data_IF_538628617817
#
_entry.id   IF_538628617817
#
_cell.length_a   1.000
_cell.length_b   1.000
_cell.length_c   1.000
_cell.angle_alpha   90.00
_cell.angle_beta   90.00
_cell.angle_gamma   90.00
#
_symmetry.space_group_name_H-M   'P 1'
#
loop_
_entity.id
_entity.type
_entity.pdbx_description
1 polymer ?
#
# COMPACT_ATOMS: atom_id res chain seq x y z
N UNK A 1 39.53 35.03 27.01
CA UNK A 1 37.97 34.79 27.90
C UNK A 1 38.45 33.75 28.75
N UNK A 2 38.68 34.17 30.03
CA UNK A 2 39.22 33.34 31.61
C UNK A 2 37.90 31.77 31.29
N UNK A 3 38.66 30.62 31.15
CA UNK A 3 37.35 29.67 31.59
C UNK A 3 38.02 29.91 33.18
N UNK A 4 37.24 30.06 34.10
CA UNK A 4 37.15 29.95 35.31
C UNK A 4 37.63 28.20 35.91
N UNK A 5 38.43 28.50 36.55
CA UNK A 5 39.16 27.15 37.48
C UNK A 5 37.99 26.16 38.30
N UNK A 6 37.35 25.36 38.19
CA UNK A 6 36.34 24.64 39.29
C UNK A 6 37.15 23.82 39.83
N UNK A 7 37.29 24.09 41.02
CA UNK A 7 37.58 23.87 42.24
C UNK A 7 36.67 22.79 42.71
N UNK A 8 36.62 21.33 42.03
CA UNK A 8 36.08 20.49 42.15
C UNK A 8 36.73 19.90 44.05
N UNK A 9 36.14 19.95 45.15
CA UNK A 9 36.19 19.35 46.07
C UNK A 9 36.17 18.10 46.01
N UNK A 10 36.92 16.84 46.24
CA UNK A 10 36.03 15.82 46.50
C UNK A 10 35.38 15.27 47.08
N UNK A 11 34.28 15.47 47.74
CA UNK A 11 32.86 15.10 48.10
C UNK A 11 32.53 13.55 47.40
N UNK A 12 33.48 12.66 47.75
CA UNK A 12 32.94 11.08 46.91
C UNK A 12 31.51 11.46 46.26
N UNK A 13 32.29 11.37 45.00
CA UNK A 13 30.90 11.43 44.01
C UNK A 13 30.59 10.24 43.82
N UNK A 14 29.53 9.70 43.93
CA UNK A 14 28.73 8.26 43.92
C UNK A 14 28.62 7.76 42.40
N UNK A 15 29.53 8.63 41.20
CA UNK A 15 29.16 7.99 39.75
C UNK A 15 30.59 7.20 39.31
N UNK A 16 30.48 5.97 39.31
CA UNK A 16 31.45 4.49 39.47
C UNK A 16 32.44 4.98 38.66
N UNK A 17 32.63 6.04 37.70
CA UNK A 17 34.00 6.39 36.97
C UNK A 17 34.89 7.34 37.68
N UNK A 18 34.66 7.92 38.92
CA UNK A 18 35.18 8.49 39.90
C UNK A 18 35.81 7.93 40.90
N UNK A 19 35.21 6.72 41.16
CA UNK A 19 35.92 5.69 41.79
C UNK A 19 36.56 4.91 41.52
N UNK A 20 38.04 4.96 41.66
CA UNK A 20 39.09 4.34 40.95
C UNK A 20 39.19 2.68 41.16
N UNK A 21 38.73 2.31 42.18
CA UNK A 21 38.68 0.99 42.60
C UNK A 21 37.34 0.12 41.54
N UNK A 22 36.30 1.32 41.92
CA UNK A 22 35.11 0.55 40.53
C UNK A 22 35.47 0.92 39.48
N UNK A 23 36.47 1.58 38.99
CA UNK A 23 36.91 2.09 37.66
C UNK A 23 38.01 0.50 37.01
N UNK A 24 38.67 0.66 37.85
CA UNK A 24 39.77 -0.75 37.69
C UNK A 24 39.22 -2.48 37.44
N UNK A 25 37.60 -2.60 38.98
CA UNK A 25 37.28 -3.35 38.63
C UNK A 25 36.40 -3.76 36.91
N UNK A 26 35.43 -2.41 36.49
CA UNK A 26 35.51 -2.19 35.57
C UNK A 26 35.72 -2.76 34.24
N UNK A 27 36.96 -2.23 33.81
CA UNK A 27 38.20 -2.32 33.42
C UNK A 27 38.49 -3.66 32.91
N UNK A 28 38.73 -4.08 33.88
CA UNK A 28 39.04 -5.46 34.28
C UNK A 28 38.00 -6.24 34.30
N UNK A 29 37.05 -6.17 34.21
CA UNK A 29 35.55 -7.39 34.02
C UNK A 29 34.90 -7.36 32.50
N UNK A 30 35.43 -5.68 32.15
CA UNK A 30 35.23 -5.84 30.69
C UNK A 30 36.31 -6.47 29.01
N UNK A 31 37.60 -6.48 30.38
CA UNK A 31 38.64 -7.00 29.53
C UNK A 31 38.61 -8.79 29.47
N UNK A 32 38.42 -8.99 30.52
CA UNK A 32 37.93 -10.60 30.79
C UNK A 32 36.46 -10.59 30.39
N UNK A 33 35.14 -10.07 29.86
CA UNK A 33 34.28 -10.56 29.06
C UNK A 33 34.79 -10.21 27.53
N UNK A 34 35.79 -9.16 27.15
CA UNK A 34 35.87 -9.11 25.97
C UNK A 34 37.24 -8.95 25.01
N UNK A 35 38.35 -8.94 25.90
CA UNK A 35 39.41 -9.41 25.71
C UNK A 35 40.38 -7.80 25.14
N UNK A 36 41.30 -7.63 24.45
CA UNK A 36 41.87 -6.25 24.47
C UNK A 36 41.25 -5.69 22.82
N UNK A 37 39.92 -4.94 23.05
CA UNK A 37 39.39 -4.51 21.92
C UNK A 37 40.37 -3.05 21.50
N UNK A 38 40.56 -2.82 20.27
CA UNK A 38 40.58 -1.53 19.65
C UNK A 38 39.89 -0.78 19.91
N UNK A 39 39.60 0.45 19.81
CA UNK A 39 38.41 1.58 19.75
C UNK A 39 38.39 1.61 17.88
N UNK A 40 37.22 0.82 17.81
CA UNK A 40 37.19 1.67 16.30
C UNK A 40 35.37 1.24 16.32
N UNK A 41 34.66 1.95 15.60
CA UNK A 41 32.99 1.90 15.16
C UNK A 41 33.43 0.36 14.91
N UNK A 42 31.83 0.00 15.03
CA UNK A 42 31.17 -1.29 15.06
C UNK A 42 32.33 -2.59 15.58
N UNK A 43 33.46 -2.15 16.47
CA UNK A 43 34.03 -3.20 17.07
C UNK A 43 33.53 -4.73 17.38
N UNK A 44 32.55 -4.41 17.34
CA UNK A 44 31.86 -6.23 18.01
C UNK A 44 31.48 -6.88 16.51
N UNK A 45 31.00 -6.25 15.18
CA UNK A 45 31.08 -6.86 14.25
C UNK A 45 32.22 -6.62 13.48
N UNK A 46 33.32 -6.15 13.49
CA UNK A 46 34.67 -6.74 13.32
C UNK A 46 35.14 -7.84 14.11
N UNK A 47 35.08 -7.84 14.82
CA UNK A 47 35.44 -9.12 15.86
C UNK A 47 34.84 -10.14 15.33
N UNK A 48 33.52 -10.43 14.86
CA UNK A 48 32.65 -11.45 13.99
C UNK A 48 33.40 -11.71 12.66
N UNK A 49 33.41 -10.86 12.18
CA UNK A 49 33.55 -11.06 10.74
C UNK A 49 35.38 -11.37 10.53
N UNK A 50 36.36 -10.98 11.55
CA UNK A 50 37.35 -11.31 11.15
C UNK A 50 37.09 -13.23 11.62
N UNK A 51 36.61 -13.32 12.91
CA UNK A 51 36.60 -14.90 12.94
C UNK A 51 35.95 -15.75 12.06
N UNK A 52 35.47 -15.38 11.29
CA UNK A 52 34.69 -15.62 10.35
C UNK A 52 35.26 -15.64 9.11
N UNK A 53 36.56 -15.10 9.05
CA UNK A 53 37.43 -15.49 8.09
C UNK A 53 38.89 -16.27 8.22
N UNK A 54 38.86 -16.69 9.76
CA UNK A 54 40.00 -17.27 9.97
C UNK A 54 40.15 -18.98 10.04
N UNK A 55 38.51 -19.15 10.08
CA UNK A 55 38.37 -20.76 10.05
C UNK A 55 38.25 -21.31 9.21
N UNK A 56 39.78 -21.27 8.34
CA UNK A 56 40.66 -22.19 7.34
C UNK A 56 41.88 -22.41 6.97
N UNK A 57 42.54 -22.06 8.25
CA UNK A 57 43.83 -22.79 8.05
C UNK A 57 44.25 -22.85 9.97
N UNK A 58 44.11 -23.33 10.27
CA UNK A 58 45.06 -23.82 11.92
C UNK A 58 44.05 -24.59 12.82
N UNK A 59 44.00 -25.81 12.80
CA UNK A 59 43.69 -26.91 13.60
C UNK A 59 44.70 -26.95 14.96
N UNK A 60 44.21 -26.34 15.59
CA UNK A 60 44.37 -26.04 17.24
C UNK A 60 43.20 -27.16 17.53
N UNK A 61 43.82 -28.41 18.17
CA UNK A 61 42.96 -29.74 18.70
C UNK A 61 42.84 -29.19 20.17
N UNK A 62 42.76 -28.13 20.88
CA UNK A 62 42.26 -27.74 22.37
C UNK A 62 41.77 -26.63 22.76
N UNK A 63 40.38 -26.27 21.84
CA UNK A 63 39.53 -25.83 21.80
C UNK A 63 38.25 -26.33 22.35
N UNK A 64 37.06 -26.20 23.29
CA UNK A 64 36.02 -26.91 23.05
C UNK A 64 35.28 -26.08 22.33
N UNK A 65 34.76 -26.61 20.93
CA UNK A 65 34.04 -25.75 20.00
C UNK A 65 32.80 -25.83 20.73
N UNK A 66 32.56 -24.66 20.94
CA UNK A 66 31.16 -23.99 21.78
C UNK A 66 30.58 -22.98 20.89
N UNK A 67 29.59 -23.66 20.00
CA UNK A 67 28.24 -22.92 20.26
C UNK A 67 28.75 -21.80 19.22
N UNK A 68 28.63 -21.92 17.26
CA UNK A 68 28.46 -21.17 16.31
C UNK A 68 26.53 -22.01 15.29
N UNK A 69 26.13 -23.28 16.10
CA UNK A 69 25.42 -23.71 15.63
C UNK A 69 23.59 -22.68 15.49
N UNK A 70 23.71 -21.87 16.82
CA UNK A 70 22.35 -21.00 16.86
C UNK A 70 22.16 -20.46 15.86
N UNK A 71 23.45 -19.17 15.67
CA UNK A 71 23.06 -17.92 15.24
C UNK A 71 22.86 -18.07 13.86
N UNK A 72 22.79 -19.26 13.10
CA UNK A 72 22.81 -19.44 11.69
C UNK A 72 21.09 -19.87 11.68
N UNK A 73 20.60 -20.47 12.71
CA UNK A 73 18.98 -21.01 12.46
C UNK A 73 18.45 -20.00 12.93
N UNK A 74 18.78 -18.64 13.85
CA UNK A 74 18.41 -17.34 13.78
C UNK A 74 18.07 -16.67 12.51
N UNK A 75 19.32 -16.55 11.95
CA UNK A 75 19.36 -16.05 10.55
C UNK A 75 18.68 -16.07 9.71
N UNK A 76 18.56 -17.61 9.47
CA UNK A 76 17.76 -18.21 8.23
C UNK A 76 16.06 -18.20 8.68
N UNK A 77 15.88 -18.03 9.97
CA UNK A 77 14.46 -17.90 10.80
C UNK A 77 14.20 -16.11 9.90
N UNK A 78 14.87 -15.16 10.29
CA UNK A 78 14.36 -13.85 9.96
C UNK A 78 14.31 -13.87 8.49
N UNK A 79 15.47 -14.45 7.99
CA UNK A 79 15.44 -14.22 6.07
C UNK A 79 14.63 -14.81 5.26
N UNK A 80 14.07 -16.26 6.69
CA UNK A 80 13.00 -16.80 5.65
C UNK A 80 11.37 -16.00 4.48
N UNK A 81 11.25 -14.98 5.27
CA UNK A 81 10.07 -14.03 5.11
C UNK A 81 10.01 -13.12 3.69
N UNK A 82 11.40 -13.31 3.47
CA UNK A 82 12.21 -12.37 2.72
C UNK A 82 12.08 -12.76 0.91
N UNK A 83 11.05 -12.35 0.82
CA UNK A 83 11.43 -12.99 -0.91
C UNK A 83 12.44 -11.96 -1.73
N UNK A 84 13.45 -13.65 -2.21
CA UNK A 84 15.03 -13.31 -2.08
C UNK A 84 14.77 -14.31 -3.58
N UNK A 85 13.99 -14.62 -4.24
CA UNK A 85 13.40 -14.72 -5.77
C UNK A 85 13.00 -13.82 -6.52
N UNK A 86 13.33 -13.51 -7.49
CA UNK A 86 12.54 -12.95 -8.26
C UNK A 86 10.61 -13.08 -8.38
N UNK A 87 10.64 -14.31 -8.47
CA UNK A 87 8.76 -14.56 -8.46
C UNK A 87 8.58 -14.03 -7.37
N UNK A 88 8.82 -14.29 -5.96
CA UNK A 88 8.58 -13.73 -4.91
C UNK A 88 8.64 -12.22 -4.42
N UNK A 89 9.51 -11.40 -5.40
CA UNK A 89 9.41 -10.75 -5.36
C UNK A 89 8.36 -9.27 -6.10
N UNK A 90 7.53 -9.88 -6.98
CA UNK A 90 7.03 -10.04 -8.55
C UNK A 90 5.63 -9.82 -7.47
N UNK A 91 5.34 -10.89 -6.76
CA UNK A 91 4.27 -11.08 -5.88
C UNK A 91 4.33 -10.26 -4.80
N UNK A 92 4.98 -9.81 -4.33
CA UNK A 92 5.37 -8.95 -3.21
C UNK A 92 5.27 -7.57 -4.00
N UNK A 93 5.73 -6.93 -4.76
CA UNK A 93 5.04 -6.54 -5.70
C UNK A 93 3.83 -5.91 -6.10
N UNK A 94 2.90 -6.92 -6.25
CA UNK A 94 1.76 -7.03 -6.71
C UNK A 94 0.96 -6.96 -5.42
N UNK A 95 0.91 -6.71 -4.47
CA UNK A 95 0.37 -7.24 -3.05
C UNK A 95 0.41 -5.15 -2.33
N UNK A 96 1.65 -4.90 -2.52
CA UNK A 96 1.92 -3.88 -2.59
C UNK A 96 1.04 -2.99 -3.41
N UNK A 97 1.07 -2.87 -4.54
CA UNK A 97 0.04 -2.21 -5.45
C UNK A 97 -1.09 -2.10 -5.39
N UNK A 98 -1.77 -3.41 -5.47
CA UNK A 98 -3.11 -3.62 -4.78
C UNK A 98 -3.30 -3.01 -3.57
N UNK A 99 -2.80 -2.93 -2.42
CA UNK A 99 -2.73 -2.33 -1.19
C UNK A 99 -2.84 -1.06 -1.31
N UNK A 100 -1.64 -0.60 -1.86
CA UNK A 100 -1.67 1.11 -2.10
C UNK A 100 -3.25 1.33 -3.27
N UNK A 101 -3.56 0.64 -4.33
CA UNK A 101 -4.69 1.19 -4.83
C UNK A 101 -6.03 1.13 -3.94
N UNK A 102 -6.13 0.07 -3.12
CA UNK A 102 -6.82 0.17 -2.36
C UNK A 102 -7.46 0.92 -1.02
N UNK A 103 -5.97 1.35 -0.48
CA UNK A 103 -5.86 2.69 0.37
C UNK A 103 -6.12 3.85 -0.53
N UNK A 104 -5.96 4.18 -1.39
CA UNK A 104 -6.26 5.83 -1.95
C UNK A 104 -7.87 5.78 -2.06
N UNK A 105 -8.46 4.93 -3.05
CA UNK A 105 -9.96 4.33 -3.42
C UNK A 105 -10.35 4.08 -1.29
N UNK A 106 -10.29 3.94 -0.06
CA UNK A 106 -10.53 3.81 0.93
C UNK A 106 -10.45 5.22 1.01
N UNK A 107 -9.22 6.36 1.18
CA UNK A 107 -9.58 7.35 1.52
C UNK A 107 -9.70 8.28 0.98
N UNK A 108 -10.55 8.18 -0.72
CA UNK A 108 -11.88 8.32 -1.34
C UNK A 108 -13.46 8.46 -0.75
N UNK A 109 -13.33 6.97 -0.87
CA UNK A 109 -14.66 6.82 -0.69
C UNK A 109 -15.49 6.55 1.21
N UNK A 110 -14.40 6.55 1.72
CA UNK A 110 -15.11 6.17 3.22
C UNK A 110 -14.37 7.49 4.77
N UNK A 111 -13.24 8.17 3.81
CA UNK A 111 -12.82 8.67 4.57
C UNK A 111 -12.91 10.42 4.19
N UNK A 112 -12.86 10.49 2.80
CA UNK A 112 -13.52 11.94 1.89
C UNK A 112 -12.22 12.58 1.93
N UNK A 113 -10.83 12.10 2.06
CA UNK A 113 -9.75 12.46 2.41
C UNK A 113 -9.25 12.69 0.96
N UNK A 114 -9.37 12.89 0.04
CA UNK A 114 -9.19 13.58 -1.53
C UNK A 114 -7.63 14.01 -1.35
N UNK A 115 -7.06 14.88 -0.56
CA UNK A 115 -5.69 15.00 -0.77
C UNK A 115 -4.57 13.96 -0.56
N UNK A 116 -4.85 12.83 0.47
CA UNK A 116 -4.68 11.82 0.83
C UNK A 116 -4.49 10.68 -0.42
N UNK A 117 -5.90 10.52 -1.34
CA UNK A 117 -5.96 9.71 -2.16
C UNK A 117 -5.08 9.91 -3.42
N UNK A 118 -5.28 11.32 -3.65
CA UNK A 118 -4.83 12.03 -4.54
C UNK A 118 -3.31 11.59 -4.22
N UNK A 119 -2.48 11.91 -3.66
CA UNK A 119 -1.26 11.56 -2.99
C UNK A 119 -0.75 9.81 -3.07
N UNK A 120 -1.24 8.95 -2.85
CA UNK A 120 -1.18 7.97 -2.56
C UNK A 120 -1.00 6.92 -3.79
N UNK A 121 -2.14 7.67 -4.79
CA UNK A 121 -2.31 7.11 -6.17
C UNK A 121 -1.41 7.40 -7.03
N UNK A 122 -0.97 8.73 -6.61
CA UNK A 122 0.28 9.08 -7.56
C UNK A 122 1.81 8.53 -7.36
N UNK A 123 1.63 8.30 -5.65
CA UNK A 123 2.73 7.83 -5.37
C UNK A 123 2.93 6.66 -6.17
N UNK A 124 1.62 5.89 -6.26
CA UNK A 124 1.64 4.64 -7.02
C UNK A 124 1.75 4.29 -8.45
N UNK A 125 1.47 5.69 -8.93
CA UNK A 125 2.28 5.51 -10.52
C UNK A 125 3.34 6.00 -10.54
N UNK A 126 4.34 6.62 -9.90
CA UNK A 126 5.24 6.57 -10.39
C UNK A 126 6.74 5.71 -9.69
N UNK A 127 5.72 4.54 -8.93
CA UNK A 127 6.45 3.66 -8.23
C UNK A 127 6.33 2.54 -9.29
N UNK A 128 5.31 2.47 -9.83
CA UNK A 128 5.12 1.17 -11.04
C UNK A 128 4.62 2.06 -12.18
N UNK A 129 5.35 2.48 -13.28
CA UNK A 129 4.88 2.86 -14.37
C UNK A 129 4.51 1.94 -14.87
N UNK A 130 3.59 2.00 -15.89
CA UNK A 130 3.26 0.74 -17.10
C UNK A 130 2.51 -0.23 -16.47
N UNK A 131 2.26 -0.40 -15.25
CA UNK A 131 1.48 -1.44 -14.91
C UNK A 131 -0.09 -1.58 -15.13
N UNK A 132 -0.80 -3.11 -15.42
CA UNK A 132 -1.85 -3.48 -15.69
C UNK A 132 -2.99 -2.37 -14.98
N UNK A 133 -2.90 -1.93 -14.22
CA UNK A 133 -3.55 -1.57 -12.95
C UNK A 133 -3.77 0.10 -13.74
N UNK A 134 -2.69 0.85 -14.25
CA UNK A 134 -2.30 2.03 -14.60
C UNK A 134 -3.67 2.70 -14.97
N UNK A 135 -4.65 2.28 -15.92
CA UNK A 135 -5.88 2.94 -16.20
C UNK A 135 -6.98 2.73 -15.12
N UNK A 136 -6.38 1.98 -14.04
CA UNK A 136 -7.61 2.08 -13.09
C UNK A 136 -7.35 2.96 -12.01
N UNK A 137 -6.06 3.02 -12.27
CA UNK A 137 -5.53 4.30 -11.18
C UNK A 137 -5.44 5.59 -11.07
N UNK A 138 -5.50 5.92 -12.98
CA UNK A 138 -5.66 7.75 -13.37
C UNK A 138 -6.94 7.79 -13.68
N UNK A 139 -7.94 6.85 -13.22
CA UNK A 139 -9.36 6.50 -13.29
C UNK A 139 -9.60 7.01 -11.92
N UNK A 140 -9.43 6.83 -10.78
CA UNK A 140 -9.36 6.96 -9.29
C UNK A 140 -8.70 8.40 -9.10
N UNK A 141 -7.89 8.85 -9.96
CA UNK A 141 -7.01 10.02 -9.36
C UNK A 141 -8.31 11.27 -9.88
N UNK A 142 -8.70 11.19 -11.13
CA UNK A 142 -9.95 11.25 -11.85
C UNK A 142 -10.66 12.18 -11.08
N UNK A 143 -11.53 10.83 -10.95
CA UNK A 143 -12.24 10.99 -9.59
C UNK A 143 -12.30 11.55 -8.55
N UNK A 144 -10.68 11.35 -7.52
CA UNK A 144 -10.69 11.84 -6.24
C UNK A 144 -10.40 13.23 -6.65
N UNK A 145 -9.58 14.11 -7.47
CA UNK A 145 -9.44 15.33 -7.90
C UNK A 145 -11.09 15.76 -8.69
N UNK A 146 -11.77 15.51 -8.90
CA UNK A 146 -13.33 16.12 -8.86
C UNK A 146 -14.20 16.51 -7.90
N UNK A 147 -13.82 15.57 -6.77
CA UNK A 147 -14.53 15.29 -5.63
C UNK A 147 -13.94 16.11 -4.61
N UNK A 148 -12.43 16.77 -4.93
CA UNK A 148 -10.93 17.57 -4.19
C UNK A 148 -11.70 19.02 -4.73
N UNK A 149 -12.29 19.17 -5.92
CA UNK A 149 -12.66 20.24 -6.70
C UNK A 149 -11.60 20.95 -7.34
N UNK A 150 -10.41 20.19 -7.65
CA UNK A 150 -9.04 20.15 -8.30
C UNK A 150 -9.22 19.86 -10.04
N UNK A 151 -10.45 20.61 -10.47
CA UNK A 151 -10.17 20.68 -12.41
C UNK A 151 -9.11 20.32 -12.94
N UNK A 152 -8.20 21.23 -12.13
CA UNK A 152 -6.43 21.37 -13.14
C UNK A 152 -5.90 19.75 -13.28
N UNK A 153 -6.08 19.20 -12.35
CA UNK A 153 -6.11 17.48 -11.87
C UNK A 153 -6.54 16.85 -13.07
N UNK A 154 -8.15 16.97 -12.32
CA UNK A 154 -8.86 16.41 -13.04
C UNK A 154 -8.82 16.07 -14.51
N UNK A 155 -8.42 17.65 -14.90
CA UNK A 155 -8.61 17.45 -16.64
C UNK A 155 -7.21 16.71 -17.17
N UNK A 156 -6.12 16.72 -16.10
CA UNK A 156 -4.98 16.08 -16.83
C UNK A 156 -5.22 14.43 -16.99
N UNK A 157 -5.78 14.31 -15.73
CA UNK A 157 -5.55 12.55 -15.64
C UNK A 157 -6.72 11.98 -16.69
N UNK A 158 -8.20 13.20 -16.99
CA UNK A 158 -9.01 12.59 -18.10
C UNK A 158 -8.41 12.71 -19.54
N UNK A 159 -7.28 13.88 -19.62
CA UNK A 159 -6.65 14.00 -21.00
C UNK A 159 -5.90 12.50 -21.46
N UNK A 160 -4.93 12.38 -20.36
CA UNK A 160 -4.40 10.96 -20.19
C UNK A 160 -4.80 10.12 -20.24
N UNK A 161 -6.48 9.37 -19.55
CA UNK A 161 -6.98 8.14 -19.57
C UNK A 161 -7.22 8.08 -21.32
N UNK A 162 -8.02 9.43 -22.12
CA UNK A 162 -8.28 9.60 -23.14
C UNK A 162 -7.27 9.52 -24.23
N UNK A 163 -5.97 10.11 -24.28
CA UNK A 163 -5.31 9.91 -24.94
C UNK A 163 -4.33 8.36 -25.03
N UNK A 164 -3.75 8.05 -23.97
CA UNK A 164 -3.16 6.72 -24.05
C UNK A 164 -4.03 5.30 -23.16
N UNK A 165 -5.44 5.93 -23.24
CA UNK A 165 -6.31 4.50 -23.17
C UNK A 165 -7.67 4.37 -24.19
N UNK A 166 -7.62 5.28 -25.16
CA UNK A 166 -9.21 5.55 -25.91
C UNK A 166 -10.03 4.19 -25.91
N UNK A 167 -9.16 2.73 -25.68
CA UNK A 167 -10.42 1.87 -26.00
C UNK A 167 -10.79 1.61 -24.68
N UNK A 168 -10.67 1.93 -23.42
CA UNK A 168 -10.72 1.78 -22.16
C UNK A 168 -12.21 2.09 -21.89
N UNK A 169 -12.86 1.14 -21.12
CA UNK A 169 -14.13 1.56 -20.41
C UNK A 169 -14.06 2.82 -20.06
N UNK A 170 -13.19 3.34 -18.90
CA UNK A 170 -12.81 4.87 -18.37
C UNK A 170 -12.87 5.90 -19.75
N UNK A 171 -12.40 5.77 -21.03
CA UNK A 171 -12.06 6.78 -21.75
C UNK A 171 -13.20 6.52 -22.15
N UNK A 172 -14.25 5.60 -22.98
CA UNK A 172 -15.46 5.35 -23.55
C UNK A 172 -16.78 6.48 -22.47
N UNK A 173 -16.69 6.15 -21.12
CA UNK A 173 -16.78 7.05 -20.28
C UNK A 173 -16.68 8.22 -19.90
N UNK A 174 -16.01 9.05 -20.23
CA UNK A 174 -15.13 10.32 -20.14
C UNK A 174 -15.62 11.28 -20.99
N UNK A 175 -15.65 10.52 -22.49
CA UNK A 175 -16.11 10.76 -23.80
C UNK A 175 -17.14 10.88 -24.04
N UNK A 176 -18.53 10.34 -23.03
CA UNK A 176 -19.83 10.23 -23.21
C UNK A 176 -19.91 10.55 -21.69
N UNK A 177 -20.57 11.60 -21.00
CA UNK A 177 -20.99 11.47 -19.76
C UNK A 177 -21.95 11.03 -19.18
N UNK A 178 -22.64 11.29 -20.23
CA UNK A 178 -24.48 11.08 -20.80
C UNK A 178 -24.57 9.48 -20.57
N UNK A 179 -23.50 9.09 -20.90
CA UNK A 179 -23.64 7.58 -21.08
C UNK A 179 -23.71 6.73 -19.86
N UNK A 180 -23.25 7.38 -19.03
CA UNK A 180 -23.48 6.78 -17.28
C UNK A 180 -24.58 7.02 -16.46
N UNK A 181 -25.66 8.75 -17.23
CA UNK A 181 -26.80 8.87 -16.90
C UNK A 181 -27.60 8.37 -17.31
N UNK A 182 -27.21 7.68 -18.34
CA UNK A 182 -28.46 6.95 -19.36
C UNK A 182 -28.48 5.57 -19.18
N UNK A 183 -27.86 4.71 -18.45
CA UNK A 183 -28.11 3.48 -18.23
C UNK A 183 -28.86 3.40 -16.77
N UNK A 184 -28.72 4.03 -16.01
CA UNK A 184 -29.26 4.16 -14.44
C UNK A 184 -30.59 4.84 -14.76
N UNK A 185 -30.44 5.99 -15.68
CA UNK A 185 -31.81 6.78 -16.02
C UNK A 185 -32.90 5.88 -16.62
N UNK A 186 -32.48 5.28 -17.86
CA UNK A 186 -33.14 4.66 -18.60
C UNK A 186 -33.63 3.29 -18.04
N UNK A 187 -32.86 2.64 -16.68
CA UNK A 187 -33.48 1.71 -16.18
C UNK A 187 -34.36 2.29 -14.91
N UNK A 188 -34.73 2.89 -14.55
CA UNK A 188 -35.02 3.94 -13.40
C UNK A 188 -36.40 4.42 -14.49
N UNK A 189 -36.40 5.11 -15.26
CA UNK A 189 -37.01 5.00 -16.53
C UNK A 189 -38.09 4.05 -16.75
N UNK A 190 -37.85 2.79 -17.40
CA UNK A 190 -38.18 1.96 -17.12
C UNK A 190 -38.82 1.25 -16.26
N UNK A 191 -38.24 0.90 -15.35
CA UNK A 191 -38.47 0.56 -14.12
C UNK A 191 -40.22 1.38 -13.49
N UNK A 192 -39.89 2.80 -13.77
CA UNK A 192 -41.04 3.54 -12.99
C UNK A 192 -42.33 3.04 -14.38
N UNK A 193 -41.92 2.72 -15.83
CA UNK A 193 -43.35 2.15 -16.98
C UNK A 193 -43.70 0.72 -16.69
N UNK A 194 -43.02 0.04 -15.65
CA UNK A 194 -43.44 -0.99 -15.32
C UNK A 194 -44.50 -1.00 -14.10
N UNK A 195 -44.17 -0.35 -13.10
CA UNK A 195 -44.88 -0.07 -11.95
C UNK A 195 -46.19 0.77 -12.74
N UNK A 196 -46.41 1.62 -13.85
CA UNK A 196 -47.29 2.31 -14.13
C UNK A 196 -48.09 1.14 -14.84
N UNK A 197 -47.41 0.49 -15.81
CA UNK A 197 -48.22 -0.56 -16.37
C UNK A 197 -48.46 -1.85 -15.45
N UNK A 198 -48.11 -2.12 -14.50
CA UNK A 198 -48.87 -3.22 -13.46
C UNK A 198 -49.85 -2.32 -12.73
N UNK A 199 -50.17 -1.38 -12.31
CA UNK A 199 -51.20 -0.19 -11.63
C UNK A 199 -51.99 -0.13 -12.52
N UNK A 200 -51.88 -0.39 -14.01
CA UNK A 200 -53.32 0.03 -14.85
C UNK A 200 -53.80 -1.48 -15.07
N UNK A 201 -52.67 -2.55 -15.27
CA UNK A 201 -53.57 -4.17 -15.26
C UNK A 201 -54.23 -4.14 -13.65
N UNK A 202 -53.55 -4.31 -12.49
CA UNK A 202 -54.33 -4.41 -11.46
C UNK A 202 -55.77 -3.17 -11.08
N UNK A 203 -55.61 -2.28 -11.80
CA UNK A 203 -57.00 -1.55 -12.04
C UNK A 203 -58.35 -2.55 -13.05
N UNK A 204 -57.73 -3.02 -13.57
CA UNK A 204 -58.56 -3.85 -14.07
C UNK A 204 -58.57 -3.71 -16.30
N UNK A 205 -57.69 -2.63 -16.55
CA UNK A 205 -57.66 -1.89 -17.72
C UNK A 205 -56.37 -2.95 -18.04
N UNK A 206 -57.23 -4.26 -18.83
CA UNK A 206 -56.38 -4.79 -19.31
C UNK A 206 -55.66 -4.85 -20.60
N UNK A 207 -56.45 -3.78 -21.51
CA UNK A 207 -56.28 -3.45 -22.74
C UNK A 207 -55.33 -2.74 -22.57
N UNK A 208 -55.38 -1.52 -21.90
CA UNK A 208 -54.40 -0.79 -22.20
C UNK A 208 -52.98 -1.25 -21.76
N UNK A 209 -52.76 -2.10 -20.48
CA UNK A 209 -51.70 -2.54 -20.14
C UNK A 209 -50.98 -3.20 -21.22
N UNK A 210 -51.70 -4.03 -22.21
CA UNK A 210 -51.61 -5.41 -23.27
C UNK A 210 -50.64 -4.19 -24.04
N UNK A 211 -51.15 -2.76 -24.50
CA UNK A 211 -51.14 -1.52 -24.92
C UNK A 211 -49.30 -1.39 -24.82
N UNK A 212 -49.21 -1.35 -23.51
CA UNK A 212 -48.12 -0.60 -22.84
C UNK A 212 -46.65 -1.75 -23.30
N UNK A 213 -47.35 -3.07 -22.90
CA UNK A 213 -46.31 -3.91 -23.06
C UNK A 213 -45.96 -3.97 -24.12
N UNK A 214 -46.92 -4.10 -25.67
CA UNK A 214 -46.03 -3.99 -26.73
C UNK A 214 -45.12 -2.59 -27.29
N UNK A 215 -45.18 -1.36 -26.80
CA UNK A 215 -45.09 -0.60 -26.71
C UNK A 215 -43.27 -0.63 -26.12
N UNK A 216 -43.28 -1.31 -24.84
CA UNK A 216 -41.83 -1.06 -24.54
C UNK A 216 -40.48 -1.39 -25.12
N UNK A 217 -40.44 -2.13 -25.79
CA UNK A 217 -39.45 -2.74 -26.97
C UNK A 217 -39.21 -1.70 -27.93
N UNK A 218 -40.51 -0.81 -28.34
CA UNK A 218 -39.99 0.32 -29.06
C UNK A 218 -39.41 1.39 -28.50
N UNK A 219 -40.04 2.02 -27.20
CA UNK A 219 -39.63 2.87 -26.33
C UNK A 219 -38.01 2.36 -25.66
N UNK A 220 -37.87 1.20 -25.52
CA UNK A 220 -36.65 0.50 -24.71
C UNK A 220 -35.93 -0.30 -25.18
N UNK A 221 -34.73 0.26 -26.09
CA UNK A 221 -33.86 -0.64 -27.32
C UNK A 221 -33.44 -2.05 -26.64
N UNK A 222 -32.69 -1.72 -24.82
CA UNK A 222 -32.24 -2.66 -24.00
C UNK A 222 -32.99 -3.04 -23.07
N UNK A 223 -33.87 -4.16 -22.99
CA UNK A 223 -34.63 -4.38 -21.89
C UNK A 223 -34.29 -5.55 -21.30
N UNK A 224 -33.80 -5.08 -20.24
CA UNK A 224 -33.19 -7.00 -19.56
C UNK A 224 -33.73 -7.57 -18.93
N UNK A 225 -35.38 -7.55 -19.17
CA UNK A 225 -36.43 -8.27 -18.43
C UNK A 225 -37.00 -8.98 -19.98
N UNK A 226 -36.74 -8.53 -20.88
CA UNK A 226 -37.15 -9.10 -22.54
C UNK A 226 -38.80 -8.97 -22.45
N UNK A 227 -39.35 -9.60 -23.55
CA UNK A 227 -40.65 -10.01 -23.81
C UNK A 227 -41.83 -10.81 -22.50
N UNK A 228 -41.16 -11.14 -21.24
CA UNK A 228 -41.49 -11.63 -20.34
C UNK A 228 -41.27 -10.99 -19.32
N UNK A 229 -42.57 -10.24 -18.78
CA UNK A 229 -42.81 -9.46 -17.58
C UNK A 229 -42.36 -10.44 -16.42
N UNK A 230 -41.97 -10.13 -15.32
CA UNK A 230 -41.81 -10.88 -14.06
C UNK A 230 -43.24 -10.48 -13.45
N UNK A 231 -44.62 -11.39 -13.32
CA UNK A 231 -45.52 -11.21 -12.63
C UNK A 231 -46.17 -12.46 -12.73
#
# INVERSE_FOLDING_TARGET
MSRGNIDINPAKSTFFAYDEKALKKGIKDFENTWGNIKLQDNWRISQKIQNSFVDNNAQDPNKPNQETADASEDLASVLKDIPNTPELKDQAHEKIRNSMYALGVLYREKLENYPKSIAVLEELLQKYPASSIEQDVLYQLYLASMQHGDQIRATKYKERIITEYPGSKYAQSLLHPDFIETTEDKIAQLNKYYDETYRIFNSGECGEAMGRIHQVDSLFKENPFGPNLPW
#
